data_IF_786123036390
#
_entry.id   IF_786123036390
#
_cell.length_a   1.000
_cell.length_b   1.000
_cell.length_c   1.000
_cell.angle_alpha   90.00
_cell.angle_beta   90.00
_cell.angle_gamma   90.00
#
_symmetry.space_group_name_H-M   'P 1'
#
loop_
_entity.id
_entity.type
_entity.pdbx_description
1 polymer ?
#
# COMPACT_ATOMS: atom_id res chain seq x y z
N UNK A 1 0.01 18.58 -4.09
CA UNK A 1 -0.76 17.60 -3.47
C UNK A 1 -1.86 17.75 -3.98
N UNK A 2 -2.47 18.96 -4.93
CA UNK A 2 -3.04 19.54 -5.62
C UNK A 2 -3.31 18.29 -6.82
N UNK A 3 -4.29 17.27 -6.82
CA UNK A 3 -4.13 16.40 -7.83
C UNK A 3 -4.15 14.73 -7.43
N UNK A 4 -3.79 14.72 -5.82
CA UNK A 4 -3.79 13.64 -5.48
C UNK A 4 -4.84 13.23 -4.78
N UNK A 5 -5.82 11.72 -5.35
CA UNK A 5 -7.30 11.07 -4.71
C UNK A 5 -6.60 10.45 -3.75
N UNK A 6 -7.23 10.76 -2.60
CA UNK A 6 -7.04 10.03 -1.60
C UNK A 6 -8.12 9.02 -1.11
N UNK A 7 -9.02 9.28 -1.49
CA UNK A 7 -10.39 8.61 -1.17
C UNK A 7 -9.99 7.05 -2.21
N UNK A 8 -9.60 7.48 -3.04
CA UNK A 8 -9.31 6.24 -4.50
C UNK A 8 -8.02 5.52 -3.88
N UNK A 9 -7.16 5.85 -3.44
CA UNK A 9 -5.92 5.25 -2.67
C UNK A 9 -6.22 4.40 -1.69
N UNK A 10 -6.99 5.08 -0.95
CA UNK A 10 -7.82 4.55 0.65
C UNK A 10 -8.48 3.43 -0.17
N UNK A 11 -9.36 3.41 -1.09
CA UNK A 11 -10.16 2.20 -1.15
C UNK A 11 -9.42 1.09 -2.03
N UNK A 12 -8.44 1.65 -2.82
CA UNK A 12 -7.69 0.24 -4.13
C UNK A 12 -6.71 -0.21 -2.84
N UNK A 13 -6.37 -0.02 -2.36
CA UNK A 13 -4.81 -0.39 -1.13
C UNK A 13 -6.08 -1.54 -0.24
N UNK A 14 -7.07 -0.64 0.52
CA UNK A 14 -8.14 -1.89 0.85
C UNK A 14 -8.54 -2.80 0.02
N UNK A 15 -9.00 -3.08 -0.77
CA UNK A 15 -9.43 -3.90 -1.50
C UNK A 15 -8.46 -4.89 -2.39
N UNK A 16 -7.18 -4.27 -2.16
CA UNK A 16 -5.75 -5.07 -3.10
C UNK A 16 -5.42 -5.78 -2.05
N UNK A 17 -5.56 -5.28 -0.39
CA UNK A 17 -4.91 -6.16 0.94
C UNK A 17 -5.48 -7.22 1.02
N UNK A 18 -6.92 -7.08 1.21
CA UNK A 18 -8.24 -8.02 1.33
C UNK A 18 -7.88 -9.18 0.63
N UNK A 19 -8.03 -8.69 -1.19
CA UNK A 19 -7.82 -9.68 -2.16
C UNK A 19 -6.14 -10.81 -1.70
N UNK A 20 -5.39 -10.08 -1.58
CA UNK A 20 -4.02 -10.97 -1.04
C UNK A 20 -4.63 -11.59 0.38
N UNK A 21 -4.57 -10.86 1.48
CA UNK A 21 -4.81 -11.85 2.57
C UNK A 21 -5.64 -13.18 2.89
N UNK A 22 -6.84 -13.15 1.31
CA UNK A 22 -7.24 -14.16 0.98
C UNK A 22 -6.99 -15.31 0.40
N UNK A 23 -5.86 -14.36 -0.70
CA UNK A 23 -5.17 -15.41 -1.26
C UNK A 23 -4.12 -16.42 -0.67
N UNK A 24 -3.66 -15.84 0.38
CA UNK A 24 -3.12 -16.80 1.14
C UNK A 24 -3.86 -17.55 2.28
N UNK A 25 -4.81 -17.75 2.84
CA UNK A 25 -5.82 -18.40 3.44
C UNK A 25 -6.42 -19.39 2.70
N UNK A 26 -6.76 -19.75 1.48
CA UNK A 26 -6.40 -20.86 0.33
C UNK A 26 -5.38 -22.12 0.00
N UNK A 27 -4.04 -21.45 1.05
CA UNK A 27 -2.76 -22.21 0.36
C UNK A 27 -2.30 -22.34 -0.90
N UNK A 28 -2.30 -21.43 -1.27
CA UNK A 28 -1.45 -21.31 -3.00
C UNK A 28 -1.25 -19.41 -3.34
N UNK A 29 -0.62 -18.96 -3.36
CA UNK A 29 -0.53 -17.65 -4.27
C UNK A 29 -0.36 -18.13 -5.88
N UNK A 30 0.35 -19.36 -5.76
CA UNK A 30 0.10 -19.68 -7.66
C UNK A 30 -1.53 -19.57 -8.13
N UNK A 31 -2.34 -20.14 -7.92
CA UNK A 31 -3.54 -19.51 -8.39
C UNK A 31 -4.75 -19.02 -8.34
N UNK A 32 -3.83 -17.89 -7.84
CA UNK A 32 -4.85 -16.71 -7.72
C UNK A 32 -3.68 -14.67 -8.18
N UNK A 33 -3.73 -14.82 -9.45
CA UNK A 33 -3.18 -13.96 -9.89
C UNK A 33 -3.72 -12.55 -9.66
N UNK A 34 -2.85 -11.92 -8.62
CA UNK A 34 -3.44 -10.77 -7.84
C UNK A 34 -2.98 -9.56 -9.19
N UNK A 35 -3.75 -8.55 -9.59
CA UNK A 35 -3.61 -6.99 -9.97
C UNK A 35 -1.69 -7.21 -9.54
N UNK A 36 -0.96 -6.76 -10.37
CA UNK A 36 0.32 -6.17 -10.39
C UNK A 36 0.32 -5.00 -9.40
N UNK A 37 0.64 -5.23 -8.05
CA UNK A 37 0.82 -4.09 -7.16
C UNK A 37 2.22 -3.18 -7.65
N UNK A 38 3.35 -3.68 -8.70
CA UNK A 38 4.09 -2.77 -8.42
C UNK A 38 3.79 -1.35 -9.36
N UNK A 39 2.67 -2.06 -10.29
CA UNK A 39 2.46 -0.74 -11.51
C UNK A 39 1.14 0.06 -10.30
N UNK A 40 1.07 0.24 -9.14
CA UNK A 40 0.23 0.96 -8.70
C UNK A 40 -0.24 2.80 -8.62
N UNK A 41 -1.69 2.84 -8.70
CA UNK A 41 -1.86 3.97 -9.61
C UNK A 41 -1.09 5.30 -8.28
N UNK A 42 -1.46 4.82 -7.38
CA UNK A 42 -1.17 6.03 -6.37
C UNK A 42 0.93 6.33 -6.40
N UNK A 43 1.45 5.13 -6.75
CA UNK A 43 2.71 5.33 -7.34
C UNK A 43 3.36 6.40 -7.91
N UNK A 44 2.41 6.28 -9.31
CA UNK A 44 2.51 7.59 -10.17
C UNK A 44 2.14 8.86 -9.29
N UNK A 45 1.06 8.78 -8.76
CA UNK A 45 0.81 10.12 -8.01
C UNK A 45 1.70 10.70 -7.05
N UNK A 46 2.37 10.17 -6.66
CA UNK A 46 3.74 9.91 -5.88
C UNK A 46 4.66 11.24 -6.55
N UNK A 47 5.07 10.00 -7.64
CA UNK A 47 5.97 10.56 -8.70
C UNK A 47 5.79 12.01 -9.08
N UNK A 48 4.38 12.31 -9.55
CA UNK A 48 3.99 13.63 -10.10
C UNK A 48 3.93 14.71 -8.85
N UNK A 49 3.60 14.54 -7.69
CA UNK A 49 3.71 15.52 -6.55
C UNK A 49 4.73 16.50 -6.34
N UNK A 50 4.15 17.58 -6.42
CA UNK A 50 5.19 18.66 -6.23
C UNK A 50 6.30 18.76 -5.00
N UNK A 51 7.33 19.68 -5.25
CA UNK A 51 7.91 19.76 -3.87
C UNK A 51 7.81 20.17 -2.42
N UNK A 52 6.77 20.94 -3.01
CA UNK A 52 6.13 21.76 -1.23
C UNK A 52 5.49 20.27 -0.77
N UNK A 53 4.46 19.25 -1.61
CA UNK A 53 3.78 18.35 -1.02
C UNK A 53 5.31 17.51 -0.32
N UNK A 54 6.27 17.30 -1.22
CA UNK A 54 7.32 16.02 -0.62
C UNK A 54 8.17 16.54 0.50
N UNK A 55 8.17 18.08 0.21
CA UNK A 55 8.50 18.48 1.80
C UNK A 55 7.72 18.23 3.06
N UNK A 56 6.47 17.84 3.14
CA UNK A 56 6.23 17.86 4.14
C UNK A 56 5.90 16.54 4.84
N UNK A 57 6.24 16.52 6.40
CA UNK A 57 7.10 15.06 6.69
C UNK A 57 5.50 13.90 6.55
N UNK A 58 4.27 14.50 6.45
CA UNK A 58 3.23 13.29 6.66
C UNK A 58 3.51 12.77 5.23
N UNK A 59 4.02 13.47 4.25
CA UNK A 59 4.39 12.77 3.12
C UNK A 59 5.45 12.18 2.64
N UNK A 60 6.41 12.24 3.33
CA UNK A 60 7.49 12.05 3.62
C UNK A 60 7.26 9.96 4.05
N UNK A 61 6.48 10.16 5.41
CA UNK A 61 6.71 8.96 5.65
C UNK A 61 5.26 8.38 5.21
N UNK A 62 4.53 9.26 4.16
CA UNK A 62 3.72 8.05 3.26
C UNK A 62 4.23 7.30 2.25
N UNK A 63 5.44 7.97 1.75
CA UNK A 63 6.57 7.40 0.74
C UNK A 63 6.77 6.46 1.52
N UNK A 64 7.56 6.11 2.87
CA UNK A 64 8.48 5.60 3.28
C UNK A 64 7.31 3.63 3.56
N UNK A 65 6.16 4.23 4.08
CA UNK A 65 5.39 3.57 4.88
C UNK A 65 4.57 2.43 3.43
N UNK A 66 4.43 3.08 2.05
CA UNK A 66 3.99 2.89 0.98
C UNK A 66 5.02 2.03 -0.07
N UNK A 67 5.90 2.48 0.31
CA UNK A 67 7.46 1.71 -0.34
C UNK A 67 7.75 0.04 0.84
N UNK A 68 7.63 0.35 1.82
CA UNK A 68 7.62 -1.03 2.62
C UNK A 68 6.57 -1.95 2.49
N UNK A 69 5.27 -0.99 2.52
CA UNK A 69 4.10 -2.47 2.15
C UNK A 69 3.96 -3.23 1.09
N UNK A 70 4.48 -2.52 -0.59
CA UNK A 70 4.73 -3.12 -1.56
C UNK A 70 6.31 -4.33 -1.57
N UNK A 71 7.30 -4.01 -0.47
CA UNK A 71 8.21 -4.66 0.08
C UNK A 71 7.95 -5.70 0.26
N UNK A 72 7.37 -5.45 1.80
CA UNK A 72 6.30 -6.77 2.26
C UNK A 72 5.52 -7.72 1.37
N UNK A 73 4.64 -7.06 0.43
CA UNK A 73 4.03 -7.81 -0.57
C UNK A 73 4.73 -8.32 -1.21
N UNK A 74 5.87 -8.38 -1.83
CA UNK A 74 7.04 -8.72 -3.00
C UNK A 74 7.24 -9.59 -2.24
N UNK A 75 8.00 -9.61 -0.77
CA UNK A 75 8.40 -10.66 -0.17
C UNK A 75 7.87 -11.88 0.25
N UNK A 76 6.40 -11.83 0.29
CA UNK A 76 5.08 -12.53 0.80
C UNK A 76 5.19 -13.10 -0.17
N UNK A 77 5.06 -12.46 -1.30
CA UNK A 77 4.85 -13.83 -3.06
C UNK A 77 5.72 -14.70 -3.31
N UNK A 78 7.13 -13.57 -2.95
CA UNK A 78 8.01 -14.60 -3.71
C UNK A 78 8.32 -16.08 -2.38
N UNK A 79 8.04 -16.03 -0.88
CA UNK A 79 8.30 -16.80 -0.24
C UNK A 79 7.09 -17.82 -0.85
N UNK A 80 6.18 -16.87 -1.05
CA UNK A 80 4.81 -17.95 -1.60
C UNK A 80 5.09 -18.93 -2.60
N UNK A 81 5.55 -18.29 -3.90
CA UNK A 81 6.07 -18.99 -4.64
C UNK A 81 7.28 -20.28 -5.06
N UNK A 82 7.89 -19.46 -3.89
CA UNK A 82 8.87 -20.40 -3.86
C UNK A 82 8.90 -21.89 -2.92
N UNK A 83 7.47 -22.07 -2.54
CA UNK A 83 7.00 -23.58 -1.58
C UNK A 83 7.26 -23.18 0.03
N UNK A 84 7.73 -21.68 0.08
CA UNK A 84 7.58 -21.34 1.40
C UNK A 84 6.49 -21.03 2.22
N UNK A 85 5.63 -21.27 2.38
CA UNK A 85 4.41 -20.39 2.45
C UNK A 85 4.25 -20.46 3.86
N UNK A 86 4.82 -21.57 4.66
CA UNK A 86 4.80 -21.25 6.36
C UNK A 86 5.76 -19.77 6.83
N UNK A 87 6.62 -19.34 6.10
CA UNK A 87 7.32 -18.02 6.16
C UNK A 87 6.67 -17.09 5.28
N UNK A 88 6.04 -17.11 4.41
CA UNK A 88 5.16 -16.06 4.27
C UNK A 88 3.87 -15.59 4.58
N UNK A 89 3.14 -16.79 5.90
CA UNK A 89 2.42 -16.51 6.68
C UNK A 89 2.78 -15.79 7.41
N UNK A 90 4.01 -16.01 8.53
CA UNK A 90 4.70 -15.01 9.50
C UNK A 90 4.65 -13.38 9.46
N UNK A 91 4.62 -13.04 7.77
CA UNK A 91 4.84 -11.54 7.45
C UNK A 91 3.82 -11.26 7.59
N UNK A 92 2.31 -11.72 7.28
CA UNK A 92 1.36 -11.17 7.10
C UNK A 92 0.76 -10.48 7.91
N UNK A 93 1.06 -10.72 9.30
CA UNK A 93 0.89 -9.59 10.31
C UNK A 93 1.25 -8.21 9.79
N UNK A 94 2.68 -8.60 9.72
CA UNK A 94 3.50 -7.03 9.18
C UNK A 94 2.89 -6.62 8.35
N UNK A 95 2.18 -7.23 7.06
CA UNK A 95 1.70 -6.37 6.06
C UNK A 95 0.80 -5.81 5.92
N UNK A 96 -0.03 -5.97 7.29
CA UNK A 96 -1.53 -5.46 7.96
C UNK A 96 -1.36 -4.53 8.58
N UNK A 97 0.02 -4.50 9.19
CA UNK A 97 -0.11 -3.23 9.84
C UNK A 97 0.22 -2.21 9.27
N UNK A 98 1.16 -2.14 8.30
CA UNK A 98 1.76 -1.49 7.47
C UNK A 98 0.27 -0.69 6.41
N UNK A 99 -0.30 -1.78 6.30
CA UNK A 99 -1.88 -1.21 5.33
C UNK A 99 -2.21 -0.42 6.40
N UNK A 100 -2.82 -0.46 7.86
CA UNK A 100 -3.32 0.31 8.58
C UNK A 100 -2.51 1.61 8.71
N UNK A 101 -1.50 1.62 8.73
CA UNK A 101 -0.41 2.88 8.79
C UNK A 101 -0.62 3.80 7.24
N UNK A 102 -0.74 2.97 6.44
CA UNK A 102 -1.00 3.95 5.13
C UNK A 102 -2.03 4.48 5.07
N UNK A 103 -3.34 3.27 5.16
CA UNK A 103 -4.84 4.24 5.79
C UNK A 103 -4.83 5.49 6.74
N UNK A 104 -4.41 5.67 7.53
CA UNK A 104 -4.07 6.70 8.55
C UNK A 104 -3.14 8.00 7.86
N UNK A 105 -1.94 7.61 7.68
CA UNK A 105 -1.62 8.53 6.94
C UNK A 105 -2.16 8.99 5.36
N UNK A 106 -2.98 8.51 4.93
CA UNK A 106 -4.07 8.63 3.63
C UNK A 106 -5.24 9.60 4.22
N UNK A 107 -5.78 9.12 5.56
CA UNK A 107 -6.28 10.58 5.90
C UNK A 107 -6.05 10.87 6.45
N UNK A 108 -4.85 11.34 7.13
CA UNK A 108 -4.23 12.88 7.69
C UNK A 108 -4.17 13.52 6.56
N UNK A 109 -3.34 13.39 5.47
CA UNK A 109 -3.32 14.13 4.03
C UNK A 109 -3.72 14.78 3.07
N UNK A 110 -5.49 13.52 3.66
CA UNK A 110 -6.48 13.59 2.98
C UNK A 110 -7.31 15.39 3.50
N UNK A 111 -6.81 14.93 4.93
CA UNK A 111 -7.82 16.17 5.66
C UNK A 111 -7.07 17.79 5.83
N UNK A 112 -5.60 17.69 6.15
CA UNK A 112 -5.17 18.40 5.45
C UNK A 112 -4.81 19.09 4.06
N UNK A 113 -5.53 18.18 2.64
CA UNK A 113 -5.42 18.81 1.36
C UNK A 113 -7.22 19.52 1.57
N UNK A 114 -8.07 19.34 2.69
CA UNK A 114 -9.08 19.77 2.51
C UNK A 114 -9.33 21.06 3.49
N UNK A 115 -7.96 21.20 4.47
CA UNK A 115 -8.17 22.43 4.98
C UNK A 115 -7.57 23.69 4.38
N UNK A 116 -6.13 23.42 3.24
CA UNK A 116 -5.96 24.12 2.44
C UNK A 116 -6.84 24.25 1.08
N UNK A 117 -7.77 23.56 0.54
CA UNK A 117 -8.52 24.11 0.06
C UNK A 117 -9.90 25.13 0.43
N UNK A 118 -9.88 24.95 1.74
CA UNK A 118 -11.04 26.30 2.38
C UNK A 118 -10.40 27.84 2.38
#
# INVERSE_FOLDING_TARGET
>A
MLGIDFDEAIRLHNGWRRQFMNAFAYGSYADMPLSDHQGCMFGYAIAAADDASRALPQFQALIKTHTRFHALASEIQELSSNGMADAADLMLPQLADESHRLANLFDELRALQRERRS
#
